data_IF_749904127145
#
_entry.id   IF_749904127145
#
_cell.length_a   1.000
_cell.length_b   1.000
_cell.length_c   1.000
_cell.angle_alpha   90.00
_cell.angle_beta   90.00
_cell.angle_gamma   90.00
#
_symmetry.space_group_name_H-M   'P 1'
#
loop_
_entity.id
_entity.type
_entity.pdbx_description
1 polymer ?
#
# COMPACT_ATOMS: atom_id res chain seq x y z
N UNK A 1 56.14 -30.20 -37.14
CA UNK A 1 55.31 -29.19 -36.55
C UNK A 1 53.93 -29.22 -36.29
N UNK A 2 53.61 -29.98 -35.29
CA UNK A 2 52.53 -30.27 -34.87
C UNK A 2 51.69 -29.15 -33.74
N UNK A 3 50.92 -28.48 -34.07
CA UNK A 3 50.04 -27.63 -33.06
C UNK A 3 49.15 -28.03 -32.46
N UNK A 4 49.78 -28.43 -30.81
CA UNK A 4 48.83 -29.10 -30.41
C UNK A 4 47.43 -27.59 -30.25
N UNK A 5 46.18 -28.38 -30.53
CA UNK A 5 45.00 -27.88 -30.14
C UNK A 5 44.89 -27.43 -28.41
N UNK A 6 44.81 -26.27 -27.69
CA UNK A 6 44.69 -26.51 -26.68
C UNK A 6 42.61 -26.32 -26.21
N UNK A 7 42.54 -27.45 -26.12
CA UNK A 7 40.91 -27.73 -25.53
C UNK A 7 40.71 -27.21 -24.20
N UNK A 8 39.98 -25.91 -24.29
CA UNK A 8 39.53 -25.19 -23.40
C UNK A 8 37.95 -25.41 -22.75
N UNK A 9 38.12 -26.38 -21.65
CA UNK A 9 37.15 -26.98 -20.80
C UNK A 9 36.92 -26.29 -20.02
N UNK A 10 36.04 -24.53 -20.10
CA UNK A 10 35.27 -23.91 -19.41
C UNK A 10 33.92 -24.91 -18.98
N UNK A 11 34.21 -26.03 -18.27
CA UNK A 11 33.24 -26.62 -17.58
C UNK A 11 32.82 -25.61 -16.03
N UNK A 12 31.36 -24.75 -16.65
CA UNK A 12 30.76 -23.98 -15.30
C UNK A 12 30.56 -24.55 -14.27
N UNK A 13 31.21 -24.53 -13.41
CA UNK A 13 30.70 -25.03 -11.68
C UNK A 13 29.35 -24.32 -11.89
N UNK A 14 28.90 -25.43 -11.33
CA UNK A 14 27.40 -25.89 -11.16
C UNK A 14 27.18 -24.97 -9.72
N UNK A 15 26.57 -23.52 -10.04
CA UNK A 15 25.98 -22.58 -9.55
C UNK A 15 25.13 -23.21 -8.14
N UNK A 16 25.83 -22.97 -7.09
CA UNK A 16 25.19 -23.45 -5.74
C UNK A 16 23.58 -22.87 -5.91
N UNK A 17 22.67 -23.29 -5.09
CA UNK A 17 21.43 -23.18 -5.12
C UNK A 17 20.68 -22.42 -4.22
N UNK A 18 20.05 -21.65 -4.75
CA UNK A 18 20.01 -20.26 -4.19
C UNK A 18 19.18 -20.59 -3.28
N UNK A 19 19.31 -19.85 -2.02
CA UNK A 19 18.84 -19.53 -0.91
C UNK A 19 16.99 -19.28 -0.91
N UNK A 20 16.32 -20.06 0.00
CA UNK A 20 14.92 -19.76 -0.28
C UNK A 20 14.52 -18.36 -0.04
N UNK A 21 14.01 -17.12 -0.69
CA UNK A 21 13.52 -16.29 -0.60
C UNK A 21 12.76 -16.67 0.65
N UNK A 22 12.75 -15.49 1.93
CA UNK A 22 11.39 -15.57 3.11
C UNK A 22 10.27 -14.56 2.58
N UNK A 23 9.34 -14.64 2.20
CA UNK A 23 7.84 -13.80 2.32
C UNK A 23 7.64 -13.21 3.20
N UNK A 24 7.81 -12.26 2.80
CA UNK A 24 7.57 -11.03 4.45
C UNK A 24 6.23 -10.15 3.62
N UNK A 25 5.16 -10.09 4.57
CA UNK A 25 4.22 -8.91 4.43
C UNK A 25 4.10 -7.74 5.31
N UNK A 26 4.77 -8.31 6.70
CA UNK A 26 4.56 -7.50 7.26
C UNK A 26 5.91 -6.76 8.00
N UNK A 27 6.41 -5.43 8.38
CA UNK A 27 7.63 -4.66 8.36
C UNK A 27 7.02 -4.03 9.58
N UNK A 28 8.23 -3.92 10.71
CA UNK A 28 7.77 -3.22 11.71
C UNK A 28 8.54 -1.88 12.03
N UNK A 29 10.41 -1.90 11.64
CA UNK A 29 11.30 -1.36 11.40
C UNK A 29 12.16 -1.75 10.24
N UNK A 30 12.31 -0.37 9.24
CA UNK A 30 13.09 -1.08 8.25
C UNK A 30 13.65 0.87 7.34
N UNK A 31 14.83 0.62 7.01
CA UNK A 31 14.82 1.99 6.14
C UNK A 31 13.97 1.93 4.71
N UNK A 32 14.26 2.53 4.03
CA UNK A 32 13.22 2.70 2.53
C UNK A 32 14.37 2.02 1.38
N UNK A 33 15.23 1.72 1.93
CA UNK A 33 16.51 0.92 0.80
C UNK A 33 15.89 -0.67 1.51
N UNK A 34 16.18 -0.88 2.46
CA UNK A 34 15.80 -2.09 3.12
C UNK A 34 14.14 -2.52 2.63
N UNK A 35 13.24 -1.90 2.99
CA UNK A 35 11.93 -1.69 1.81
C UNK A 35 12.36 -2.17 0.76
N UNK A 36 13.22 -1.22 -0.41
CA UNK A 36 13.11 -1.51 -1.53
C UNK A 36 13.95 -3.29 -1.63
N UNK A 37 14.74 -3.58 -0.74
CA UNK A 37 15.39 -4.94 -0.92
C UNK A 37 14.16 -5.86 -0.93
N UNK A 38 13.37 -6.08 0.08
CA UNK A 38 11.83 -6.53 0.49
C UNK A 38 11.19 -6.81 -0.57
N UNK A 39 10.67 -6.06 -1.25
CA UNK A 39 10.27 -5.69 -2.11
C UNK A 39 10.62 -6.14 -3.46
N UNK A 40 11.87 -5.85 -4.22
CA UNK A 40 12.70 -6.63 -4.69
C UNK A 40 12.47 -8.23 -5.16
N UNK A 41 11.92 -8.86 -3.78
CA UNK A 41 11.65 -9.91 -3.76
C UNK A 41 10.48 -10.48 -3.21
N UNK A 42 9.45 -9.42 -3.50
CA UNK A 42 7.87 -9.71 -2.87
C UNK A 42 7.04 -9.93 -3.97
N UNK A 43 6.68 -10.82 -4.24
CA UNK A 43 5.35 -10.63 -5.43
C UNK A 43 4.28 -10.32 -5.20
N UNK A 44 3.62 -9.79 -3.90
CA UNK A 44 2.62 -9.41 -2.91
C UNK A 44 3.31 -7.89 -2.27
N UNK A 45 2.47 -6.94 -2.17
CA UNK A 45 2.39 -5.91 -1.10
C UNK A 45 3.19 -6.08 0.34
N UNK A 46 3.72 -5.05 1.03
CA UNK A 46 4.18 -5.51 2.16
C UNK A 46 3.61 -3.98 2.60
N UNK A 47 3.33 -4.27 3.86
CA UNK A 47 2.96 -3.49 5.19
C UNK A 47 3.61 -2.90 6.04
N UNK A 48 4.25 -2.06 6.38
CA UNK A 48 4.99 -1.60 7.89
C UNK A 48 3.88 -1.17 9.14
N UNK A 49 3.57 -1.82 10.35
CA UNK A 49 3.33 -1.78 11.51
C UNK A 49 3.99 -0.54 12.20
N UNK A 50 3.90 0.77 12.44
CA UNK A 50 4.02 1.53 13.54
C UNK A 50 3.20 1.84 14.76
N UNK A 51 3.83 1.42 15.43
CA UNK A 51 3.64 1.75 17.03
C UNK A 51 2.89 3.29 17.21
N UNK A 52 3.82 4.35 16.87
CA UNK A 52 3.99 5.50 16.59
C UNK A 52 4.23 6.32 15.23
N UNK A 53 3.75 7.01 14.40
CA UNK A 53 3.78 7.30 13.56
C UNK A 53 4.77 9.17 13.66
N UNK A 54 4.47 9.38 14.91
CA UNK A 54 4.99 10.80 15.18
C UNK A 54 7.19 10.83 14.42
N UNK A 55 7.58 10.04 14.89
CA UNK A 55 8.84 10.23 14.63
C UNK A 55 9.39 10.11 12.91
N UNK A 56 8.57 9.15 12.41
CA UNK A 56 8.37 8.50 11.02
C UNK A 56 8.45 10.35 10.45
N UNK A 57 7.19 10.94 10.51
CA UNK A 57 6.48 11.71 9.82
C UNK A 57 7.66 13.02 10.14
N UNK A 58 8.25 13.14 11.39
CA UNK A 58 9.10 14.57 11.74
C UNK A 58 10.38 13.97 10.98
N UNK A 59 10.77 13.07 10.13
CA UNK A 59 12.30 12.51 9.73
C UNK A 59 11.99 12.99 8.42
N UNK A 60 11.17 13.26 7.84
CA UNK A 60 10.53 13.09 6.57
C UNK A 60 10.34 15.25 6.16
N UNK A 61 9.87 15.78 7.26
CA UNK A 61 10.71 17.10 7.60
C UNK A 61 11.26 17.65 7.48
N UNK A 62 12.16 16.68 7.86
CA UNK A 62 13.98 17.29 7.98
C UNK A 62 14.66 17.65 6.63
N UNK A 63 15.28 18.41 5.99
CA UNK A 63 15.74 18.78 4.98
C UNK A 63 17.03 17.99 4.65
N UNK A 64 17.18 17.33 5.21
CA UNK A 64 18.57 16.32 4.78
C UNK A 64 17.97 15.54 3.34
N UNK A 65 19.23 15.01 2.96
CA UNK A 65 18.85 14.66 1.52
C UNK A 65 18.30 12.84 1.59
N UNK A 66 18.71 12.32 2.76
CA UNK A 66 18.10 11.04 3.27
C UNK A 66 16.72 11.05 3.11
N UNK A 67 16.20 12.75 4.11
CA UNK A 67 14.67 11.92 4.17
C UNK A 67 13.72 12.54 2.96
N UNK A 68 14.33 13.53 2.38
CA UNK A 68 14.09 13.73 0.68
C UNK A 68 13.60 12.41 -0.27
N UNK A 69 15.07 11.61 -0.03
CA UNK A 69 14.97 9.98 -0.97
C UNK A 69 13.93 9.17 -0.41
N UNK A 70 13.88 9.15 1.21
CA UNK A 70 12.82 8.02 1.84
C UNK A 70 11.26 8.92 1.14
N UNK A 71 10.82 10.17 1.38
CA UNK A 71 9.83 10.79 1.01
C UNK A 71 9.43 10.61 -0.67
N UNK A 72 10.62 10.73 -1.27
CA UNK A 72 9.99 10.31 -2.83
C UNK A 72 9.79 9.05 -3.09
N UNK A 73 10.53 8.05 -2.57
CA UNK A 73 9.94 6.46 -2.65
C UNK A 73 8.65 6.45 -2.13
N UNK A 74 8.05 6.74 -0.94
CA UNK A 74 6.62 6.41 -0.65
C UNK A 74 6.27 7.36 -1.14
N UNK A 75 5.85 8.42 -1.76
CA UNK A 75 5.11 8.86 -2.58
C UNK A 75 4.46 8.23 -3.78
N UNK A 76 6.10 7.55 -4.39
CA UNK A 76 6.24 6.36 -5.99
C UNK A 76 5.22 5.14 -5.83
N UNK A 77 5.35 4.69 -3.89
CA UNK A 77 4.72 3.09 -3.68
C UNK A 77 3.48 3.54 -3.34
N UNK A 78 2.69 4.99 -3.77
CA UNK A 78 1.21 4.85 -2.55
C UNK A 78 0.34 4.41 -4.04
N UNK A 79 0.89 4.29 -5.30
CA UNK A 79 -0.81 3.86 -6.46
C UNK A 79 -0.67 2.19 -6.47
N UNK A 80 0.57 1.81 -6.25
CA UNK A 80 0.77 0.30 -6.36
C UNK A 80 0.66 0.07 -7.58
N UNK A 81 0.86 0.64 -8.81
CA UNK A 81 0.59 0.38 -10.31
C UNK A 81 1.71 0.85 -11.14
N UNK A 82 2.91 0.90 -10.50
CA UNK A 82 4.17 1.40 -10.84
C UNK A 82 5.34 -0.13 -10.06
N UNK A 83 6.47 0.19 -11.63
CA UNK A 83 8.02 -0.60 -10.68
C UNK A 83 8.80 0.40 -10.16
N UNK A 84 9.87 0.16 -9.97
CA UNK A 84 10.89 1.12 -9.32
C UNK A 84 12.39 0.58 -9.65
N UNK A 85 12.70 1.60 -9.93
CA UNK A 85 14.26 1.35 -10.74
C UNK A 85 15.24 2.01 -9.45
N UNK A 86 15.84 1.11 -8.66
CA UNK A 86 17.05 1.58 -7.64
C UNK A 86 18.49 1.48 -8.50
N UNK A 87 19.38 2.66 -8.69
CA UNK A 87 20.44 2.74 -9.06
C UNK A 87 20.90 3.54 -7.50
N UNK A 88 22.36 2.77 -7.42
CA UNK A 88 23.27 3.03 -5.96
C UNK A 88 24.75 2.17 -6.59
N UNK A 89 25.46 3.48 -6.36
CA UNK A 89 26.71 3.55 -6.91
C UNK A 89 27.49 2.29 -6.20
N UNK A 90 27.57 1.96 -4.79
CA UNK A 90 28.16 1.16 -3.87
C UNK A 90 27.32 -0.33 -3.63
N UNK A 91 26.12 -0.12 -3.91
CA UNK A 91 25.24 -1.38 -4.05
C UNK A 91 24.36 -2.07 -5.47
N UNK A 92 24.78 -1.97 -6.41
CA UNK A 92 24.21 -1.99 -7.88
C UNK A 92 23.52 -1.40 -7.91
N UNK A 93 22.37 -2.10 -9.15
CA UNK A 93 21.40 -1.15 -9.39
C UNK A 93 20.05 -2.98 -9.35
N UNK A 94 18.73 -2.66 -8.95
CA UNK A 94 18.03 -3.89 -9.08
C UNK A 94 16.61 -2.57 -9.20
N UNK A 95 15.37 -3.63 -9.82
CA UNK A 95 14.32 -3.40 -10.65
C UNK A 95 13.25 -4.07 -9.19
N UNK A 96 12.44 -3.33 -8.75
CA UNK A 96 10.98 -3.47 -8.19
C UNK A 96 9.96 -3.36 -8.85
N UNK A 97 9.39 -4.91 -9.34
CA UNK A 97 8.27 -4.95 -10.17
C UNK A 97 6.96 -4.57 -9.60
N UNK A 98 6.64 -4.79 -8.45
CA UNK A 98 5.31 -4.84 -7.87
C UNK A 98 5.56 -3.57 -6.52
N UNK A 99 5.98 -2.31 -6.86
CA UNK A 99 6.19 -1.58 -6.01
C UNK A 99 4.86 -0.84 -4.95
N UNK A 100 4.63 -2.07 -4.35
CA UNK A 100 3.13 -1.34 -3.00
C UNK A 100 4.02 -2.02 -1.75
N UNK A 101 3.40 -0.46 -1.26
CA UNK A 101 3.86 -0.44 0.27
C UNK A 101 2.62 0.45 1.06
N UNK A 102 2.28 -0.26 1.99
CA UNK A 102 1.12 0.05 2.80
C UNK A 102 1.76 0.57 4.12
N UNK A 103 1.42 1.63 5.10
CA UNK A 103 1.38 1.89 6.54
C UNK A 103 -0.01 2.23 6.88
N UNK A 104 0.76 1.34 8.23
CA UNK A 104 -0.74 1.66 9.15
C UNK A 104 0.29 2.21 10.85
N UNK A 105 0.00 2.45 11.19
CA UNK A 105 0.39 3.04 12.81
C UNK A 105 -0.31 4.05 14.00
N UNK A 106 -0.55 4.51 15.22
CA UNK A 106 -0.97 5.03 15.61
C UNK A 106 -0.36 6.72 15.49
N UNK A 107 -0.89 7.67 16.10
CA UNK A 107 -0.27 9.21 16.11
C UNK A 107 -0.72 10.18 17.23
N UNK A 108 -0.19 10.40 18.31
CA UNK A 108 -0.98 11.82 18.65
C UNK A 108 -1.38 12.62 18.34
N UNK A 109 -2.95 12.88 18.70
CA UNK A 109 -3.91 14.05 17.95
C UNK A 109 -2.98 15.41 18.07
N UNK A 110 -2.14 15.69 18.49
CA UNK A 110 -1.18 17.40 19.08
C UNK A 110 -0.13 16.83 18.20
N UNK A 111 0.37 15.82 17.69
CA UNK A 111 1.48 15.70 16.23
C UNK A 111 0.73 15.61 15.18
N UNK A 112 -0.47 15.22 14.95
CA UNK A 112 -0.85 15.35 13.62
C UNK A 112 -1.05 16.82 13.06
N UNK A 113 -1.84 17.67 14.81
CA UNK A 113 -2.04 18.81 14.11
C UNK A 113 -1.09 19.61 13.53
N UNK A 114 0.14 19.27 14.24
CA UNK A 114 1.36 20.26 13.86
C UNK A 114 1.84 19.58 12.17
N UNK A 115 1.54 18.58 12.20
CA UNK A 115 2.17 17.91 11.00
C UNK A 115 1.30 18.67 9.24
N UNK A 116 0.01 18.64 9.64
CA UNK A 116 -1.43 19.63 8.79
C UNK A 116 -1.05 20.76 8.89
N UNK A 117 -0.78 21.45 10.03
CA UNK A 117 -0.70 22.96 9.86
C UNK A 117 0.79 23.24 9.15
N UNK A 118 2.03 22.70 9.26
CA UNK A 118 3.05 22.47 8.72
C UNK A 118 2.40 22.80 7.22
N UNK A 119 1.73 21.40 6.72
CA UNK A 119 1.47 21.34 5.29
C UNK A 119 0.72 22.50 4.72
N UNK A 120 -0.25 23.04 5.06
CA UNK A 120 -1.15 24.04 5.31
C UNK A 120 -0.47 25.71 4.98
N UNK A 121 0.92 25.62 6.14
CA UNK A 121 1.94 26.46 5.61
C UNK A 121 2.57 26.58 4.97
N UNK A 122 3.09 25.51 3.97
CA UNK A 122 3.91 25.32 3.29
C UNK A 122 3.77 26.07 1.63
N UNK A 123 4.14 26.49 1.18
CA UNK A 123 4.12 27.12 -0.50
C UNK A 123 3.99 25.73 -1.07
N UNK A 124 4.74 24.49 -1.01
CA UNK A 124 4.83 23.41 -1.66
C UNK A 124 4.71 21.94 -0.92
N UNK A 125 3.63 21.69 -0.77
CA UNK A 125 2.78 20.46 -0.31
C UNK A 125 2.77 19.38 -1.69
N UNK A 126 4.00 18.35 -1.19
CA UNK A 126 4.38 17.55 -2.07
C UNK A 126 3.07 16.23 -2.05
N UNK A 127 1.83 16.46 -2.05
CA UNK A 127 1.25 15.95 -1.14
C UNK A 127 1.16 14.47 -0.90
N UNK A 128 2.37 14.41 0.01
CA UNK A 128 2.46 13.38 0.96
C UNK A 128 1.58 13.35 2.51
N UNK A 129 1.25 14.14 3.02
CA UNK A 129 0.41 13.92 3.90
C UNK A 129 -0.92 13.72 3.35
N UNK A 130 -1.63 13.97 2.17
CA UNK A 130 -2.92 13.78 1.61
C UNK A 130 -2.85 12.46 1.16
N UNK A 131 -1.93 11.54 1.14
CA UNK A 131 -1.83 10.20 0.87
C UNK A 131 -1.97 9.23 2.64
N UNK A 132 -2.15 9.89 3.41
CA UNK A 132 -2.39 9.39 4.69
C UNK A 132 -4.38 9.52 4.89
N UNK A 133 -4.77 8.56 4.39
CA UNK A 133 -6.46 8.81 3.92
C UNK A 133 -7.22 8.36 4.76
N UNK A 134 -6.77 7.69 5.85
CA UNK A 134 -7.61 6.67 7.13
C UNK A 134 -7.71 7.18 8.14
N UNK A 135 -7.73 8.04 8.57
CA UNK A 135 -7.91 8.23 10.51
C UNK A 135 -8.85 8.15 11.01
N UNK A 136 -8.65 7.11 11.73
CA UNK A 136 -9.44 6.34 13.14
C UNK A 136 -9.41 7.62 14.23
N UNK A 137 -10.58 8.32 14.79
CA UNK A 137 -10.35 8.98 16.05
C UNK A 137 -10.91 8.48 16.96
N UNK A 138 -10.91 7.12 18.01
CA UNK A 138 -12.04 6.76 18.55
C UNK A 138 -12.88 7.80 19.67
N UNK A 139 -14.16 7.56 19.42
CA UNK A 139 -15.33 8.50 20.59
C UNK A 139 -14.96 8.51 21.84
N UNK A 140 -14.43 9.61 23.07
CA UNK A 140 -14.48 9.58 23.97
C UNK A 140 -14.84 8.83 24.98
N UNK A 141 -15.04 7.89 25.72
CA UNK A 141 -15.58 7.49 26.13
C UNK A 141 -15.30 7.89 27.98
N UNK A 142 -16.28 8.60 28.07
CA UNK A 142 -16.35 9.38 29.84
C UNK A 142 -16.52 8.56 30.66
N UNK A 143 -17.01 7.49 30.34
CA UNK A 143 -17.33 6.98 31.49
C UNK A 143 -16.57 5.23 31.51
N UNK A 144 -15.29 5.13 32.64
CA UNK A 144 -14.50 3.85 33.22
C UNK A 144 -15.88 2.91 32.60
N UNK A 145 -15.31 1.55 32.00
CA UNK A 145 -15.68 0.60 31.85
C UNK A 145 -14.55 -0.84 31.91
N UNK A 146 -14.59 -1.29 32.93
CA UNK A 146 -13.93 -2.88 33.11
C UNK A 146 -13.51 -3.64 31.78
N UNK A 147 -13.13 -3.48 31.10
CA UNK A 147 -12.76 -4.49 29.97
C UNK A 147 -12.38 -5.99 30.59
N UNK A 148 -13.15 -6.73 31.22
CA UNK A 148 -12.03 -7.84 31.64
C UNK A 148 -12.78 -9.41 30.74
N UNK A 149 -13.08 -9.53 29.83
CA UNK A 149 -13.42 -10.26 28.82
C UNK A 149 -12.20 -11.05 27.86
N UNK A 150 -12.37 -12.47 27.79
CA UNK A 150 -11.87 -13.40 27.20
C UNK A 150 -12.34 -13.58 26.11
N UNK A 151 -11.11 -14.43 25.40
CA UNK A 151 -11.39 -14.24 24.23
C UNK A 151 -12.19 -14.47 22.96
N UNK A 152 -13.11 -14.55 22.12
CA UNK A 152 -14.01 -15.30 21.58
C UNK A 152 -13.36 -16.18 20.23
N UNK A 153 -13.08 -17.24 20.88
CA UNK A 153 -12.65 -18.47 20.33
C UNK A 153 -13.30 -18.41 19.05
N UNK A 154 -14.41 -18.52 18.74
CA UNK A 154 -15.02 -18.48 17.36
C UNK A 154 -14.89 -17.51 16.33
N UNK A 155 -14.81 -16.19 17.34
CA UNK A 155 -14.66 -15.00 16.10
C UNK A 155 -13.24 -15.19 15.65
N UNK A 156 -12.12 -15.70 16.67
CA UNK A 156 -10.72 -15.75 16.29
C UNK A 156 -10.44 -17.01 15.46
N UNK A 157 -11.31 -17.93 15.55
CA UNK A 157 -10.90 -19.09 14.59
C UNK A 157 -11.99 -18.71 13.04
N UNK A 158 -12.78 -17.61 13.23
CA UNK A 158 -13.31 -16.91 11.60
C UNK A 158 -12.62 -16.46 11.02
N UNK A 159 -11.71 -15.56 12.10
CA UNK A 159 -10.68 -14.34 11.63
C UNK A 159 -9.38 -14.91 11.10
N UNK A 160 -9.14 -16.79 11.32
CA UNK A 160 -7.90 -16.93 10.93
C UNK A 160 -7.91 -17.79 9.20
N UNK A 161 -9.56 -18.37 9.67
CA UNK A 161 -10.23 -18.81 8.12
C UNK A 161 -10.04 -18.05 6.70
N UNK A 162 -10.93 -16.95 7.28
CA UNK A 162 -10.58 -15.71 6.32
C UNK A 162 -9.56 -14.98 5.93
N UNK A 163 -8.67 -15.07 7.15
CA UNK A 163 -6.67 -14.83 6.77
C UNK A 163 -5.90 -15.36 5.81
N UNK A 164 -6.33 -16.88 6.05
CA UNK A 164 -5.93 -18.02 4.99
C UNK A 164 -6.21 -17.90 3.87
N UNK A 165 -8.09 -17.46 3.60
CA UNK A 165 -8.16 -17.51 2.04
C UNK A 165 -7.43 -16.48 1.40
N UNK A 166 -7.51 -15.41 2.29
CA UNK A 166 -7.15 -13.58 1.46
C UNK A 166 -5.92 -13.90 1.38
N UNK A 167 -4.42 -14.86 2.15
CA UNK A 167 -3.20 -15.15 2.22
C UNK A 167 -3.24 -15.78 0.61
N UNK A 168 -3.96 -16.77 0.31
CA UNK A 168 -4.08 -17.68 -0.93
C UNK A 168 -4.94 -17.44 -2.00
N UNK A 169 -5.38 -16.54 -2.03
CA UNK A 169 -6.69 -15.19 -2.84
C UNK A 169 -5.89 -15.65 -4.57
N UNK A 170 -6.57 -15.96 -5.48
CA UNK A 170 -6.23 -15.78 -6.92
C UNK A 170 -7.83 -15.18 -7.30
N UNK A 171 -7.51 -14.23 -7.33
CA UNK A 171 -8.71 -13.34 -7.59
C UNK A 171 -9.57 -13.92 -9.15
N UNK A 172 -8.43 -14.82 -10.30
CA UNK A 172 -9.26 -15.04 -11.39
C UNK A 172 -10.20 -16.45 -10.85
N UNK A 173 -10.12 -16.66 -10.09
CA UNK A 173 -10.60 -18.14 -9.67
C UNK A 173 -12.44 -17.08 -9.10
N UNK A 174 -12.34 -16.35 -9.07
CA UNK A 174 -13.28 -15.72 -8.34
C UNK A 174 -13.84 -14.06 -9.06
N UNK A 175 -13.46 -14.61 -10.44
CA UNK A 175 -14.22 -13.63 -11.19
C UNK A 175 -13.60 -12.76 -12.16
N UNK A 176 -12.44 -12.31 -11.56
CA UNK A 176 -11.38 -10.91 -11.97
C UNK A 176 -10.49 -11.62 -13.52
N UNK A 177 -11.36 -10.68 -14.34
CA UNK A 177 -10.29 -10.74 -15.52
C UNK A 177 -9.07 -10.00 -15.65
N UNK A 178 -8.02 -10.72 -16.86
CA UNK A 178 -6.95 -10.51 -17.12
C UNK A 178 -7.01 -9.43 -18.73
N UNK A 179 -6.78 -8.39 -18.43
CA UNK A 179 -6.56 -7.84 -19.58
C UNK A 179 -5.06 -8.47 -20.32
N UNK A 180 -4.99 -8.49 -22.08
CA UNK A 180 -3.91 -8.65 -23.08
C UNK A 180 -2.59 -8.27 -22.45
N UNK A 181 -2.85 -6.62 -22.40
CA UNK A 181 -1.79 -6.11 -22.40
C UNK A 181 -1.08 -5.59 -20.87
N UNK A 182 -2.41 -5.99 -19.55
CA UNK A 182 -1.72 -6.04 -18.07
C UNK A 182 -2.22 -7.20 -17.76
N UNK A 183 -1.11 -7.88 -17.17
CA UNK A 183 -0.89 -9.32 -16.40
C UNK A 183 -1.45 -9.46 -14.63
N UNK A 184 -2.25 -8.03 -14.48
CA UNK A 184 -2.77 -7.69 -13.38
C UNK A 184 -4.31 -8.10 -13.11
N UNK A 185 -5.00 -8.74 -12.67
CA UNK A 185 -6.46 -8.79 -12.21
C UNK A 185 -6.80 -8.36 -12.06
N UNK A 186 -8.00 -7.68 -12.77
CA UNK A 186 -8.97 -6.77 -12.30
C UNK A 186 -10.87 -7.27 -12.29
N UNK A 187 -11.29 -6.35 -11.21
CA UNK A 187 -12.98 -6.60 -11.30
C UNK A 187 -13.45 -5.32 -11.84
N UNK A 188 -14.36 -5.39 -12.22
CA UNK A 188 -15.40 -4.23 -12.78
C UNK A 188 -16.86 -4.12 -11.34
N UNK A 189 -16.70 -2.69 -11.56
CA UNK A 189 -18.25 -2.40 -10.75
C UNK A 189 -19.58 -2.98 -11.39
N UNK A 190 -20.69 -3.31 -10.48
CA UNK A 190 -21.99 -3.65 -11.26
C UNK A 190 -22.65 -2.70 -12.00
N UNK A 191 -23.84 -2.52 -12.41
CA UNK A 191 -24.43 -1.38 -13.15
C UNK A 191 -24.76 -0.46 -11.65
N UNK A 192 -25.63 -1.28 -10.72
CA UNK A 192 -25.59 -0.45 -9.64
C UNK A 192 -24.53 -0.06 -8.75
N UNK A 193 -23.64 -0.45 -8.59
CA UNK A 193 -22.22 0.22 -7.81
C UNK A 193 -21.78 1.18 -8.74
N UNK A 194 -22.02 0.74 -9.91
CA UNK A 194 -21.54 2.28 -11.08
C UNK A 194 -22.00 3.42 -10.54
N UNK A 195 -23.44 3.48 -10.71
CA UNK A 195 -24.52 4.15 -10.79
C UNK A 195 -23.96 4.99 -9.51
N UNK A 196 -24.02 4.37 -8.06
CA UNK A 196 -23.49 4.78 -6.82
C UNK A 196 -22.09 5.47 -7.32
N UNK A 197 -21.41 4.60 -7.65
CA UNK A 197 -19.93 5.57 -7.79
C UNK A 197 -19.87 6.80 -8.97
N UNK A 198 -20.85 7.28 -9.32
CA UNK A 198 -20.49 8.15 -10.42
C UNK A 198 -21.73 9.33 -10.11
N UNK A 199 -22.71 8.94 -8.39
CA UNK A 199 -23.08 10.17 -7.74
C UNK A 199 -22.24 10.54 -7.10
N UNK A 200 -21.36 9.68 -6.35
CA UNK A 200 -20.22 9.73 -5.19
C UNK A 200 -19.11 10.55 -5.78
N UNK A 201 -19.16 10.22 -6.97
CA UNK A 201 -17.52 10.84 -7.73
C UNK A 201 -18.57 12.75 -8.42
N UNK A 202 -19.83 12.51 -8.46
CA UNK A 202 -19.81 14.46 -9.00
C UNK A 202 -20.04 15.01 -7.58
N UNK A 203 -20.74 14.67 -6.76
CA UNK A 203 -20.37 14.96 -4.85
C UNK A 203 -19.39 15.57 -4.82
N UNK A 204 -18.39 14.60 -4.87
CA UNK A 204 -16.56 14.63 -4.62
C UNK A 204 -16.08 16.15 -5.18
N UNK A 205 -16.57 16.12 -6.80
CA UNK A 205 -16.27 16.90 -7.94
C UNK A 205 -16.87 18.08 -7.02
N UNK A 206 -18.08 18.49 -6.83
CA UNK A 206 -18.26 19.48 -6.00
C UNK A 206 -17.64 20.18 -5.30
N UNK A 207 -17.56 19.61 -4.05
CA UNK A 207 -16.69 19.57 -3.29
C UNK A 207 -15.14 19.71 -3.09
N UNK A 208 -14.48 19.65 -4.00
CA UNK A 208 -13.23 19.47 -4.56
C UNK A 208 -13.41 20.94 -5.33
N UNK A 209 -13.86 21.16 -6.12
CA UNK A 209 -13.96 22.68 -6.61
C UNK A 209 -14.32 23.87 -5.81
N UNK A 210 -15.28 23.53 -4.76
CA UNK A 210 -15.65 24.39 -3.56
C UNK A 210 -13.70 24.72 -2.90
N UNK A 211 -13.28 23.59 -2.82
CA UNK A 211 -12.40 23.36 -1.93
C UNK A 211 -11.09 24.57 -2.44
N UNK A 212 -10.86 24.61 -3.86
CA UNK A 212 -10.20 25.25 -5.07
C UNK A 212 -10.46 26.67 -5.27
N UNK A 213 -12.11 26.61 -5.18
CA UNK A 213 -12.72 28.70 -5.38
C UNK A 213 -11.74 29.07 -3.83
N UNK A 214 -12.02 28.40 -2.57
CA UNK A 214 -11.99 28.89 -1.15
C UNK A 214 -10.09 28.91 -0.95
N UNK A 215 -9.34 28.24 -1.93
CA UNK A 215 -8.10 28.19 -1.59
C UNK A 215 -7.20 27.22 -1.09
N UNK A 216 -8.44 26.24 -0.10
CA UNK A 216 -8.04 25.49 0.15
C UNK A 216 -7.04 24.24 -0.36
N UNK A 217 -5.51 24.52 -0.87
CA UNK A 217 -5.23 23.51 -1.53
C UNK A 217 -5.10 22.52 -1.00
N UNK A 218 -4.87 22.29 0.19
CA UNK A 218 -4.38 20.71 0.58
C UNK A 218 -5.80 19.92 0.87
N UNK A 219 -6.97 20.54 1.16
CA UNK A 219 -7.95 19.95 1.02
C UNK A 219 -8.11 19.37 -0.11
N UNK A 220 -8.29 20.40 -1.00
CA UNK A 220 -8.57 19.92 -2.52
C UNK A 220 -7.51 18.67 -3.10
N UNK A 221 -6.18 18.97 -2.47
CA UNK A 221 -5.48 17.68 -2.95
C UNK A 221 -6.18 16.33 -1.81
N UNK A 222 -6.67 16.41 -1.63
CA UNK A 222 -6.97 15.45 -0.53
C UNK A 222 -8.27 15.04 -1.00
N UNK A 223 -8.91 15.73 -1.21
CA UNK A 223 -10.26 15.45 -2.04
C UNK A 223 -10.15 14.62 -3.52
N UNK A 224 -8.61 15.12 -4.06
CA UNK A 224 -8.16 14.50 -5.29
C UNK A 224 -8.16 13.26 -5.51
N UNK A 225 -7.05 12.32 -4.28
CA UNK A 225 -6.54 11.36 -3.80
C UNK A 225 -7.99 10.58 -3.24
N UNK A 226 -9.29 10.88 -2.98
CA UNK A 226 -10.57 9.92 -2.73
C UNK A 226 -10.58 9.18 -4.09
N UNK A 227 -10.67 9.07 -5.05
CA UNK A 227 -10.93 8.18 -6.29
C UNK A 227 -10.08 7.02 -6.17
N UNK A 228 -8.92 6.79 -5.82
CA UNK A 228 -7.98 5.59 -5.36
C UNK A 228 -8.41 4.69 -4.60
N UNK A 229 -8.74 5.77 -3.39
CA UNK A 229 -8.92 4.93 -2.32
C UNK A 229 -10.49 4.06 -2.05
N UNK A 230 -11.56 4.52 -2.72
CA UNK A 230 -12.76 4.18 -3.13
C UNK A 230 -12.47 2.89 -3.50
N UNK A 231 -12.03 2.74 -4.52
CA UNK A 231 -11.45 1.56 -5.50
C UNK A 231 -10.82 0.43 -4.91
N UNK A 232 -10.18 1.14 -3.84
CA UNK A 232 -9.05 0.20 -3.13
C UNK A 232 -10.24 -0.31 -2.16
N UNK A 233 -11.29 0.29 -1.39
CA UNK A 233 -11.96 0.03 -0.12
C UNK A 233 -12.96 -1.04 -1.03
N UNK A 234 -13.60 -0.55 -1.95
CA UNK A 234 -14.32 -1.45 -2.55
C UNK A 234 -14.12 -2.92 -3.00
N UNK A 235 -12.48 -2.65 -3.42
CA UNK A 235 -12.02 -4.20 -3.69
C UNK A 235 -11.59 -4.75 -2.76
N UNK A 236 -11.46 -4.15 -1.49
CA UNK A 236 -11.00 -4.78 -0.06
C UNK A 236 -12.14 -5.50 0.45
N UNK A 237 -13.11 -4.31 0.61
CA UNK A 237 -14.43 -4.76 0.85
C UNK A 237 -14.97 -6.52 0.42
N UNK A 238 -15.02 -6.09 -0.89
CA UNK A 238 -15.20 -7.24 -1.91
C UNK A 238 -14.60 -8.65 -1.74
N UNK A 239 -13.54 -8.60 -1.71
CA UNK A 239 -12.80 -9.63 -1.25
C UNK A 239 -12.62 -10.34 -0.09
N UNK A 240 -13.12 -9.59 0.92
CA UNK A 240 -13.45 -9.76 1.87
C UNK A 240 -14.75 -10.48 2.47
N UNK A 241 -15.68 -9.92 1.85
CA UNK A 241 -17.16 -10.62 1.79
C UNK A 241 -16.94 -11.80 1.10
N UNK A 242 -16.31 -12.42 -0.36
CA UNK A 242 -15.96 -13.23 -1.02
C UNK A 242 -15.36 -14.70 0.53
N UNK A 243 -14.28 -14.04 0.81
CA UNK A 243 -13.33 -14.77 1.65
C UNK A 243 -13.93 -14.67 3.29
N UNK A 244 -15.04 -14.72 3.63
CA UNK A 244 -16.08 -14.77 4.49
C UNK A 244 -17.18 -15.74 4.18
N UNK A 245 -17.39 -16.05 2.92
CA UNK A 245 -18.30 -16.64 2.41
C UNK A 245 -20.06 -15.97 2.54
N UNK A 246 -19.79 -14.78 2.62
CA UNK A 246 -20.93 -14.09 2.56
C UNK A 246 -21.89 -13.82 1.39
N UNK A 247 -20.82 -13.74 -0.02
CA UNK A 247 -21.37 -13.54 -0.84
C UNK A 247 -20.94 -14.39 -2.11
N UNK A 248 -21.81 -14.87 -2.82
CA UNK A 248 -20.92 -16.20 -4.28
C UNK A 248 -19.88 -15.14 -4.84
N UNK A 249 -18.91 -15.67 -5.08
CA UNK A 249 -17.79 -14.72 -6.32
C UNK A 249 -19.07 -14.30 -7.75
N UNK A 250 -18.46 -13.12 -7.77
CA UNK A 250 -19.41 -12.70 -9.40
C UNK A 250 -18.27 -11.88 -9.76
N UNK A 251 -18.33 -11.77 -11.36
CA UNK A 251 -17.87 -11.22 -12.43
C UNK A 251 -17.54 -9.13 -11.98
N UNK A 252 -18.35 -8.72 -11.05
CA UNK A 252 -18.67 -7.34 -11.23
C UNK A 252 -17.88 -7.23 -9.21
N UNK A 253 -18.29 -6.13 -9.09
CA UNK A 253 -18.15 -5.84 -7.50
C UNK A 253 -19.45 -4.87 -7.14
N UNK A 254 -19.98 -5.04 -6.29
CA UNK A 254 -21.63 -4.42 -5.88
C UNK A 254 -21.11 -3.71 -5.03
#
# INVERSE_FOLDING_TARGET
NTKKAKFNDTAEEPKAPRKPKRKRFLINDATHEMIGEILKDADQGVIALHDELGGLLASFGSQARAGSEARSFYLGSWNGDGSYHVDRIGRGSFFIKNYWFARFGGIKPSLIDKVVQQAINCDHSDGFLERFQLFSYPEFCEEYHECNKFEDKDIKKKYGEVSHTLLTFDPTLFGAKKDFNDSRPFFRYSKEAQIAYREWDRARHVRQMEARRNKQYVFESSISKQKVLIGSLSLIFHEFEIASGNITPSFNID
#
